data_IF_085518538840
#
_entry.id   IF_085518538840
#
_cell.length_a   1.000
_cell.length_b   1.000
_cell.length_c   1.000
_cell.angle_alpha   90.00
_cell.angle_beta   90.00
_cell.angle_gamma   90.00
#
_symmetry.space_group_name_H-M   'P 1'
#
loop_
_entity.id
_entity.type
_entity.pdbx_description
1 polymer ?
#
# COMPACT_ATOMS: atom_id res chain seq x y z
N UNK A 1 18.77 1.34 2.97
CA UNK A 1 17.10 0.52 2.69
C UNK A 1 17.12 -0.36 1.81
N UNK A 2 16.93 -1.53 1.65
CA UNK A 2 16.53 -2.78 1.00
C UNK A 2 15.61 -2.34 -0.32
N UNK A 3 16.22 -2.53 -1.51
CA UNK A 3 15.99 -2.00 -3.00
C UNK A 3 15.02 -3.15 -2.94
N UNK A 4 13.79 -3.30 -2.50
CA UNK A 4 12.34 -4.09 -2.17
C UNK A 4 12.12 -3.52 -3.91
N UNK A 5 12.22 -4.19 -5.19
CA UNK A 5 11.57 -4.38 -6.54
C UNK A 5 10.60 -5.01 -6.44
N UNK A 6 9.07 -4.18 -6.17
CA UNK A 6 7.90 -4.53 -6.36
C UNK A 6 7.67 -4.05 -7.89
N UNK A 7 6.52 -5.33 -8.22
CA UNK A 7 5.74 -5.30 -9.47
C UNK A 7 5.02 -4.02 -9.63
N UNK A 8 4.47 -3.95 -10.47
CA UNK A 8 3.42 -2.54 -10.45
C UNK A 8 2.01 -2.99 -10.12
N UNK A 9 1.96 -4.58 -9.82
CA UNK A 9 0.88 -4.44 -9.34
C UNK A 9 0.60 -4.40 -7.65
N UNK A 10 1.83 -4.92 -7.15
CA UNK A 10 1.94 -4.22 -5.78
C UNK A 10 2.52 -2.97 -6.13
N UNK A 11 2.93 -2.13 -6.41
CA UNK A 11 3.41 -0.65 -6.41
C UNK A 11 1.67 0.10 -6.42
N UNK A 12 0.54 -0.65 -6.69
CA UNK A 12 -0.58 -0.14 -7.16
C UNK A 12 -1.21 -0.03 -6.19
N UNK A 13 -1.19 -0.93 -5.09
CA UNK A 13 -1.76 -1.03 -3.62
C UNK A 13 -1.40 -0.13 -2.93
N UNK A 14 0.18 0.34 -3.09
CA UNK A 14 0.85 0.93 -1.91
C UNK A 14 0.05 2.41 -2.43
N UNK A 15 0.25 2.77 -3.55
CA UNK A 15 -0.07 4.00 -4.75
C UNK A 15 -1.41 4.32 -3.89
N UNK A 16 -2.23 3.42 -4.40
CA UNK A 16 -4.04 3.88 -3.34
C UNK A 16 -3.60 4.06 -1.93
N UNK A 17 -2.79 3.77 -1.28
CA UNK A 17 -3.15 3.89 0.27
C UNK A 17 -2.10 5.23 0.46
N UNK A 18 -1.34 5.14 -0.73
CA UNK A 18 -0.38 6.91 -0.39
C UNK A 18 -1.66 8.25 -0.86
N UNK A 19 -2.52 7.62 -2.21
CA UNK A 19 -3.32 8.70 -2.15
C UNK A 19 -4.31 8.56 -1.16
N UNK A 20 -4.95 7.76 -0.56
CA UNK A 20 -5.68 7.97 0.72
C UNK A 20 -5.25 8.65 1.93
N UNK A 21 -3.43 8.39 2.34
CA UNK A 21 -2.78 9.16 3.46
C UNK A 21 -2.79 10.45 3.02
N UNK A 22 -2.48 10.52 1.83
CA UNK A 22 -2.64 12.40 0.93
C UNK A 22 -3.89 12.88 1.34
N UNK A 23 -4.89 12.65 0.97
CA UNK A 23 -6.48 13.40 1.31
C UNK A 23 -6.44 13.48 2.66
N UNK A 24 -6.30 12.53 3.09
CA UNK A 24 -6.73 12.53 4.55
C UNK A 24 -5.82 13.26 5.85
N UNK A 25 -4.32 13.08 5.28
CA UNK A 25 -4.02 13.70 6.10
C UNK A 25 -3.10 12.90 7.07
N UNK A 26 -3.52 11.55 7.39
CA UNK A 26 -3.41 10.67 8.35
C UNK A 26 -2.83 9.42 8.17
N UNK A 27 -1.97 8.98 9.23
CA UNK A 27 -1.39 7.23 8.58
C UNK A 27 -2.04 6.10 7.98
N UNK A 28 -2.13 5.66 6.92
CA UNK A 28 -2.61 4.48 6.71
C UNK A 28 -2.01 2.95 7.20
N UNK A 29 -2.59 2.30 7.87
CA UNK A 29 -2.70 0.75 8.38
C UNK A 29 -3.40 -0.16 7.46
N UNK A 30 -4.44 0.31 6.85
CA UNK A 30 -5.52 -0.37 6.42
C UNK A 30 -5.49 -0.14 4.79
N UNK A 31 -5.53 -0.98 3.52
CA UNK A 31 -6.43 -0.40 2.41
C UNK A 31 -7.40 -1.49 2.13
N UNK A 32 -8.62 -0.69 1.38
CA UNK A 32 -9.15 -1.70 1.08
C UNK A 32 -8.99 -2.37 -0.33
N UNK A 33 -8.88 -3.87 -0.71
CA UNK A 33 -8.67 -4.64 -1.77
C UNK A 33 -9.31 -5.16 -2.38
N UNK A 34 -11.07 -5.21 -2.24
CA UNK A 34 -12.00 -5.04 -2.99
C UNK A 34 -13.17 -4.06 -2.67
N UNK A 35 -13.24 -3.40 -2.96
CA UNK A 35 -14.43 -2.00 -2.76
C UNK A 35 -16.16 -2.07 -3.12
N UNK A 36 -16.11 -3.93 -3.57
CA UNK A 36 -17.52 -4.41 -4.13
C UNK A 36 -18.23 -3.23 -5.26
N UNK A 37 -17.71 -2.58 -5.86
CA UNK A 37 -18.16 -1.88 -7.00
C UNK A 37 -17.37 -2.17 -8.22
N UNK A 38 -16.53 -3.14 -8.15
CA UNK A 38 -15.84 -3.71 -8.90
C UNK A 38 -14.27 -3.13 -9.39
N UNK A 39 -13.54 -2.57 -8.47
CA UNK A 39 -12.26 -2.60 -8.44
C UNK A 39 -11.69 -3.36 -7.22
N UNK A 40 -11.00 -4.12 -8.01
CA UNK A 40 -10.29 -5.09 -7.17
C UNK A 40 -8.72 -4.60 -6.95
N UNK A 41 -8.08 -5.00 -6.48
CA UNK A 41 -6.33 -4.73 -6.27
C UNK A 41 -6.06 -6.29 -6.98
N UNK A 42 -4.84 -5.98 -7.63
CA UNK A 42 -4.67 -7.20 -8.05
C UNK A 42 -4.15 -8.57 -7.59
N UNK A 43 -4.66 -10.06 -7.77
CA UNK A 43 -4.76 -10.86 -6.78
C UNK A 43 -2.66 -11.56 -6.72
N UNK A 44 -2.37 -10.93 -8.06
CA UNK A 44 -0.66 -11.08 -7.65
C UNK A 44 0.06 -10.24 -6.87
N UNK A 45 -0.15 -9.01 -7.01
CA UNK A 45 0.25 -7.88 -6.11
C UNK A 45 0.03 -8.14 -4.66
N UNK A 46 -1.52 -8.70 -4.45
CA UNK A 46 -1.56 -9.02 -2.78
C UNK A 46 -0.60 -10.25 -2.86
N UNK A 47 -0.84 -10.70 -2.97
CA UNK A 47 0.19 -12.42 -2.92
C UNK A 47 1.68 -11.73 -2.36
N UNK A 48 2.21 -11.09 -3.38
CA UNK A 48 3.66 -10.64 -3.66
C UNK A 48 3.84 -9.72 -2.52
N UNK A 49 2.97 -8.95 -1.83
CA UNK A 49 2.77 -8.26 -0.59
C UNK A 49 2.57 -8.98 0.80
N UNK A 50 1.87 -9.90 0.84
CA UNK A 50 1.99 -11.41 1.40
C UNK A 50 3.27 -11.97 1.66
N UNK A 51 3.51 -12.35 0.92
CA UNK A 51 5.14 -13.41 0.73
C UNK A 51 6.16 -12.67 0.93
N UNK A 52 6.46 -11.45 0.66
CA UNK A 52 7.28 -10.17 0.93
C UNK A 52 6.56 -10.21 2.80
N UNK A 53 5.87 -10.33 3.45
CA UNK A 53 5.36 -9.75 4.98
C UNK A 53 5.35 -8.42 4.91
N UNK A 54 4.44 -7.96 3.98
CA UNK A 54 4.23 -6.89 4.55
C UNK A 54 2.94 -6.62 4.65
N UNK A 55 1.68 -7.51 4.17
CA UNK A 55 0.78 -7.05 4.38
C UNK A 55 -0.35 -8.92 4.47
N UNK A 56 -1.17 -8.42 5.90
CA UNK A 56 -1.92 -9.03 6.16
C UNK A 56 -3.07 -9.30 5.48
N UNK A 57 -4.27 -10.37 5.28
CA UNK A 57 -5.29 -10.21 4.85
C UNK A 57 -6.57 -10.03 6.02
N UNK A 58 -7.75 -8.75 6.23
CA UNK A 58 -8.54 -8.77 7.29
C UNK A 58 -9.71 -8.69 6.12
N UNK A 59 -10.44 -9.56 6.09
CA UNK A 59 -11.84 -10.04 5.15
C UNK A 59 -11.46 -8.60 3.70
N UNK A 60 -12.01 -7.88 3.49
CA UNK A 60 -11.95 -6.77 2.18
C UNK A 60 -10.36 -6.42 2.04
N UNK A 61 -9.84 -6.27 3.36
CA UNK A 61 -8.38 -5.26 3.31
C UNK A 61 -7.76 -6.21 3.57
N UNK A 62 -6.60 -4.93 3.48
CA UNK A 62 -5.30 -5.59 3.50
C UNK A 62 -4.37 -4.86 4.76
N UNK A 63 -4.54 -5.17 5.96
CA UNK A 63 -3.37 -4.46 7.08
C UNK A 63 -1.99 -4.56 6.92
N UNK A 64 -1.46 -3.60 6.68
CA UNK A 64 0.04 -3.50 6.64
C UNK A 64 0.32 -3.93 8.19
N UNK A 65 1.30 -4.58 7.93
CA UNK A 65 2.62 -4.66 9.17
C UNK A 65 3.11 -3.38 9.75
N UNK A 66 4.56 -3.27 10.46
CA UNK A 66 5.10 -1.90 10.70
C UNK A 66 6.45 -1.78 9.49
N UNK A 67 6.71 -2.92 9.12
CA UNK A 67 7.50 -3.24 7.69
C UNK A 67 6.88 -2.67 6.29
N UNK A 68 5.32 -3.06 6.02
CA UNK A 68 4.73 -2.23 5.19
C UNK A 68 4.48 -0.86 5.49
N UNK A 69 3.90 -0.60 6.41
CA UNK A 69 3.82 1.01 6.98
C UNK A 69 5.01 1.87 6.63
N UNK A 70 6.02 1.48 7.13
CA UNK A 70 7.24 2.17 6.97
C UNK A 70 7.75 2.28 5.57
N UNK A 71 7.46 1.35 4.38
CA UNK A 71 7.64 1.34 3.12
C UNK A 71 6.71 2.03 2.16
N UNK A 72 5.35 2.47 3.22
CA UNK A 72 4.33 3.03 2.69
C UNK A 72 4.85 4.87 3.16
N UNK A 73 5.40 5.15 4.37
CA UNK A 73 5.91 6.32 4.95
C UNK A 73 6.91 6.30 3.68
N UNK A 74 7.37 5.70 3.45
CA UNK A 74 8.91 6.11 2.39
C UNK A 74 8.74 6.64 1.33
N UNK A 75 7.33 6.22 0.88
CA UNK A 75 6.72 6.84 -0.73
C UNK A 75 5.86 7.73 -0.48
N UNK A 76 5.19 8.13 0.44
CA UNK A 76 4.64 9.41 1.14
C UNK A 76 5.56 10.54 0.99
N UNK A 77 6.92 10.34 1.73
CA UNK A 77 7.84 11.17 2.10
C UNK A 77 8.29 11.46 0.57
N UNK A 78 8.54 10.57 -0.44
CA UNK A 78 9.22 11.07 -1.35
C UNK A 78 7.85 11.53 -2.58
N UNK A 79 6.92 11.55 -2.50
CA UNK A 79 5.85 12.35 -2.92
C UNK A 79 5.67 13.83 -2.13
N UNK A 80 5.64 13.86 -1.02
CA UNK A 80 5.86 15.21 -0.55
C UNK A 80 6.80 16.02 -0.44
N UNK A 81 7.70 15.13 -1.15
CA UNK A 81 9.04 16.05 -1.86
C UNK A 81 9.05 17.07 -3.04
N UNK A 82 8.09 16.96 -3.99
CA UNK A 82 7.69 17.87 -4.58
C UNK A 82 6.37 18.56 -4.30
N UNK A 83 6.57 19.04 -2.72
CA UNK A 83 5.77 20.13 -2.35
C UNK A 83 6.37 21.62 -2.20
N UNK A 84 5.92 22.08 -3.01
CA UNK A 84 6.40 24.08 -2.97
C UNK A 84 6.50 24.35 -1.20
#
# INVERSE_FOLDING_TARGET
MAEHKFSDAALSIFTFAAYHALVSGDPVSEVVLDDGHGHKASPEGISELQDAGLLEMDGDRGAFNSEGEAVLADMIAHIRAFKN
#
